data_IF_921249716006
#
_entry.id   IF_921249716006
#
_cell.length_a   1.000
_cell.length_b   1.000
_cell.length_c   1.000
_cell.angle_alpha   90.00
_cell.angle_beta   90.00
_cell.angle_gamma   90.00
#
_symmetry.space_group_name_H-M   'P 1'
#
loop_
_entity.id
_entity.type
_entity.pdbx_description
1 polymer ?
#
# COMPACT_ATOMS: atom_id res chain seq x y z
N UNK A 1 11.41 21.19 -5.05
CA UNK A 1 10.70 20.99 -6.38
C UNK A 1 9.31 20.48 -5.67
N UNK A 2 7.89 21.61 -6.07
CA UNK A 2 6.77 20.91 -5.99
C UNK A 2 6.28 19.44 -7.07
N UNK A 3 5.85 18.52 -6.26
CA UNK A 3 5.29 17.06 -6.86
C UNK A 3 4.18 17.44 -7.72
N UNK A 4 4.25 17.04 -8.60
CA UNK A 4 3.03 16.88 -9.48
C UNK A 4 2.37 15.78 -9.44
N UNK A 5 0.97 15.71 -10.02
CA UNK A 5 -0.08 14.60 -10.63
C UNK A 5 0.52 13.93 -11.37
N UNK A 6 0.56 12.23 -11.25
CA UNK A 6 1.82 11.66 -12.72
C UNK A 6 0.98 10.32 -12.76
N UNK A 7 0.63 10.17 -13.97
CA UNK A 7 0.08 8.55 -13.72
C UNK A 7 1.21 7.52 -14.66
N UNK A 8 1.61 6.77 -13.70
CA UNK A 8 2.08 5.64 -13.76
C UNK A 8 1.99 4.32 -14.00
N UNK A 9 2.41 3.81 -14.82
CA UNK A 9 2.19 2.12 -15.52
C UNK A 9 3.40 1.34 -15.43
N UNK A 10 3.24 0.37 -14.22
CA UNK A 10 4.30 -0.43 -13.81
C UNK A 10 5.28 -1.23 -15.14
N UNK A 11 4.70 -1.77 -16.35
CA UNK A 11 5.00 -1.62 -17.57
C UNK A 11 6.17 -0.70 -18.19
N UNK A 12 6.10 0.21 -17.61
CA UNK A 12 7.10 1.11 -17.90
C UNK A 12 8.13 1.28 -17.45
N UNK A 13 8.20 0.48 -16.47
CA UNK A 13 9.48 0.96 -15.57
C UNK A 13 10.34 -0.25 -15.17
N UNK A 14 11.64 -0.27 -15.08
CA UNK A 14 11.92 -1.34 -14.51
C UNK A 14 12.14 -1.89 -13.03
N UNK A 15 11.89 -3.54 -13.03
CA UNK A 15 12.19 -4.31 -12.36
C UNK A 15 13.28 -4.39 -11.69
N UNK A 16 13.45 -4.97 -10.41
CA UNK A 16 14.56 -5.42 -9.30
C UNK A 16 14.01 -6.75 -9.15
N UNK A 17 15.21 -6.71 -8.05
CA UNK A 17 14.99 -8.12 -7.53
C UNK A 17 15.45 -7.62 -5.72
N UNK A 18 14.65 -7.63 -4.91
CA UNK A 18 14.85 -6.96 -3.50
C UNK A 18 15.62 -8.05 -2.38
N UNK A 19 16.11 -7.31 -1.48
CA UNK A 19 17.11 -8.31 -0.44
C UNK A 19 15.80 -9.13 0.23
N UNK A 20 16.56 -9.93 1.00
CA UNK A 20 15.63 -10.77 1.90
C UNK A 20 14.79 -11.64 1.11
N UNK A 21 14.29 -11.69 -0.22
CA UNK A 21 13.12 -12.16 -0.39
C UNK A 21 13.86 -13.60 -1.86
N UNK A 22 13.22 -13.90 -2.16
CA UNK A 22 13.70 -15.32 -3.51
C UNK A 22 12.28 -15.29 -3.87
N UNK A 23 13.22 -15.63 -5.68
CA UNK A 23 12.08 -15.67 -6.76
C UNK A 23 10.98 -14.59 -6.58
N UNK A 24 11.21 -13.13 -6.52
CA UNK A 24 10.73 -11.95 -6.17
C UNK A 24 11.12 -10.85 -7.37
N UNK A 25 9.95 -10.59 -7.84
CA UNK A 25 10.63 -9.29 -8.73
C UNK A 25 9.82 -8.19 -8.65
N UNK A 26 10.19 -6.63 -8.21
CA UNK A 26 9.35 -5.90 -7.90
C UNK A 26 9.57 -4.35 -8.79
N UNK A 27 8.72 -3.83 -8.96
CA UNK A 27 8.52 -2.57 -9.93
C UNK A 27 8.29 -1.63 -8.77
N UNK A 28 9.19 -0.34 -8.23
CA UNK A 28 8.71 0.29 -7.83
C UNK A 28 8.10 1.75 -8.64
N UNK A 29 6.47 1.49 -8.72
CA UNK A 29 5.89 2.61 -9.50
C UNK A 29 5.10 3.87 -8.58
N UNK A 30 5.58 4.13 -7.38
CA UNK A 30 5.61 5.51 -6.13
C UNK A 30 6.29 5.38 -5.34
N UNK A 31 7.09 6.08 -5.29
CA UNK A 31 8.69 6.06 -4.40
C UNK A 31 9.31 7.56 -5.05
N UNK A 32 10.21 8.18 -4.32
CA UNK A 32 10.91 8.99 -3.75
C UNK A 32 11.76 9.27 -5.51
N UNK A 33 12.45 8.81 -5.84
CA UNK A 33 12.60 8.08 -7.15
C UNK A 33 12.11 8.01 -8.51
N UNK A 34 10.93 8.05 -8.54
CA UNK A 34 9.50 7.95 -9.59
C UNK A 34 8.68 8.92 -9.35
N UNK A 35 8.06 9.46 -8.46
CA UNK A 35 7.21 10.46 -8.37
C UNK A 35 7.65 11.74 -7.24
N UNK A 36 8.49 11.88 -6.53
CA UNK A 36 8.80 12.28 -5.65
C UNK A 36 8.38 12.22 -4.12
N UNK A 37 7.41 10.92 -3.55
CA UNK A 37 6.48 10.47 -3.26
C UNK A 37 7.23 10.41 -1.57
N UNK A 38 7.17 10.96 -0.51
CA UNK A 38 7.57 11.12 0.66
C UNK A 38 6.86 10.09 1.88
N UNK A 39 5.49 10.50 1.63
CA UNK A 39 4.64 9.54 2.62
C UNK A 39 4.63 8.46 2.45
N UNK A 40 4.39 7.68 1.23
CA UNK A 40 4.04 6.46 1.18
C UNK A 40 5.44 5.93 0.08
N UNK A 41 5.13 4.50 -0.61
CA UNK A 41 5.54 3.63 -1.20
C UNK A 41 4.69 2.27 -1.99
N UNK A 42 4.75 2.84 -3.15
CA UNK A 42 3.84 1.10 -3.70
C UNK A 42 4.61 0.11 -4.69
N UNK A 43 4.52 -0.74 -4.36
CA UNK A 43 5.66 -1.72 -5.26
C UNK A 43 4.40 -2.21 -6.25
N UNK A 44 4.77 -3.14 -7.40
CA UNK A 44 3.92 -4.08 -8.08
C UNK A 44 4.95 -5.73 -7.87
N UNK A 45 5.10 -6.18 -7.22
CA UNK A 45 5.42 -7.21 -7.28
C UNK A 45 4.95 -8.97 -7.94
N UNK A 46 5.99 -9.29 -8.57
CA UNK A 46 5.63 -11.03 -8.72
C UNK A 46 6.97 -11.88 -8.34
N UNK A 47 5.98 -13.11 -7.93
CA UNK A 47 6.80 -14.17 -7.20
C UNK A 47 6.46 -15.07 -7.35
N UNK A 48 7.52 -16.07 -7.78
CA UNK A 48 6.84 -17.96 -8.42
C UNK A 48 6.66 -18.25 -7.17
N UNK A 49 6.13 -19.42 -7.62
CA UNK A 49 5.70 -20.86 -6.35
C UNK A 49 6.57 -21.14 -5.53
N UNK A 50 6.16 -20.97 -4.54
CA UNK A 50 7.27 -21.88 -3.27
C UNK A 50 8.41 -20.52 -2.99
N UNK A 51 8.38 -19.20 -3.40
CA UNK A 51 8.96 -18.14 -2.81
C UNK A 51 8.48 -16.99 -2.23
N UNK A 52 8.80 -16.00 -1.70
CA UNK A 52 8.24 -14.80 -1.06
C UNK A 52 9.30 -13.85 -0.54
N UNK A 53 8.89 -13.51 0.85
CA UNK A 53 9.93 -12.85 2.04
C UNK A 53 9.95 -13.24 3.34
N UNK A 54 11.23 -14.00 3.62
CA UNK A 54 11.35 -14.61 4.83
C UNK A 54 10.64 -14.24 6.32
N UNK A 55 11.07 -14.67 7.23
CA UNK A 55 10.24 -13.77 8.38
C UNK A 55 11.07 -12.34 8.44
N UNK A 56 10.64 -11.09 8.90
CA UNK A 56 11.22 -10.18 9.24
C UNK A 56 10.52 -9.27 9.67
N UNK A 57 10.63 -8.15 9.96
CA UNK A 57 9.72 -6.98 10.39
C UNK A 57 10.16 -5.61 10.25
N UNK A 58 9.28 -4.57 10.42
CA UNK A 58 9.55 -3.21 9.92
C UNK A 58 9.31 -2.44 11.41
N UNK A 59 10.62 -2.43 12.05
CA UNK A 59 10.31 -1.23 13.09
C UNK A 59 9.60 0.33 13.27
N UNK A 60 10.04 0.96 11.59
CA UNK A 60 9.29 2.38 11.68
C UNK A 60 8.10 2.34 10.27
N UNK A 61 7.55 1.56 9.56
CA UNK A 61 6.45 1.72 9.22
C UNK A 61 5.81 0.53 8.70
N UNK A 62 4.87 1.07 8.08
CA UNK A 62 3.23 -0.31 7.99
C UNK A 62 3.69 -0.64 6.70
N UNK A 63 2.99 -2.33 6.82
CA UNK A 63 2.86 -2.52 5.31
C UNK A 63 2.13 -2.96 4.88
N UNK A 64 1.32 -2.98 3.68
CA UNK A 64 -0.02 -3.53 3.25
C UNK A 64 0.69 -4.42 2.04
N UNK A 65 -0.03 -5.40 1.91
CA UNK A 65 -0.22 -5.74 0.61
C UNK A 65 -1.61 -6.57 -0.05
N UNK A 66 -1.66 -6.22 -1.32
CA UNK A 66 -2.71 -6.82 -2.19
C UNK A 66 -2.49 -8.02 -3.23
N UNK A 67 -3.47 -8.64 -2.93
CA UNK A 67 -2.98 -10.27 -3.86
C UNK A 67 -4.23 -10.01 -5.52
N UNK A 68 -3.12 -9.01 -6.48
CA UNK A 68 -3.59 -9.01 -7.83
C UNK A 68 -4.12 -10.39 -7.93
N UNK A 69 -3.40 -11.27 -8.19
CA UNK A 69 -3.52 -12.67 -8.87
C UNK A 69 -2.29 -13.80 -8.07
N UNK A 70 -3.41 -15.13 -8.96
CA UNK A 70 -2.56 -16.40 -7.72
C UNK A 70 -3.05 -16.10 -6.03
N UNK A 71 -1.92 -17.05 -5.50
CA UNK A 71 -2.36 -17.16 -4.03
C UNK A 71 -1.72 -17.53 -3.41
N UNK A 72 -1.39 -16.49 -2.20
CA UNK A 72 -0.40 -17.43 -0.96
C UNK A 72 -0.77 -17.36 0.50
N UNK A 73 0.17 -17.09 0.89
CA UNK A 73 -0.08 -17.56 2.44
C UNK A 73 0.68 -16.47 3.52
N UNK A 74 0.23 -15.58 4.35
CA UNK A 74 0.54 -14.48 5.18
C UNK A 74 0.86 -15.18 6.07
N UNK A 75 2.17 -14.78 6.66
CA UNK A 75 2.51 -15.58 8.33
C UNK A 75 3.02 -14.49 8.85
N UNK A 76 2.24 -14.63 10.17
CA UNK A 76 2.56 -13.48 11.62
C UNK A 76 2.32 -13.72 12.89
N UNK A 77 2.60 -13.93 13.70
CA UNK A 77 2.55 -14.08 15.01
C UNK A 77 1.70 -15.69 15.71
N UNK A 78 2.53 -16.13 15.05
CA UNK A 78 2.21 -17.60 15.02
C UNK A 78 1.20 -18.05 14.45
N UNK A 79 0.31 -17.59 13.38
CA UNK A 79 -0.65 -17.55 12.53
C UNK A 79 -0.26 -17.69 10.82
N UNK A 80 -1.32 -18.20 10.15
CA UNK A 80 -0.73 -18.60 8.91
C UNK A 80 -2.50 -18.09 8.14
N UNK A 81 -2.26 -17.50 7.29
CA UNK A 81 -3.55 -16.85 6.90
C UNK A 81 -3.48 -16.56 5.06
N UNK A 82 -4.72 -17.45 4.47
CA UNK A 82 -4.65 -17.44 3.04
C UNK A 82 -5.05 -15.93 2.56
N UNK A 83 -3.80 -15.74 1.96
CA UNK A 83 -4.09 -14.25 0.86
C UNK A 83 -4.62 -14.96 -0.87
N UNK A 84 -6.00 -14.86 -1.13
CA UNK A 84 -6.62 -14.69 -2.49
C UNK A 84 -6.72 -13.73 -3.38
N UNK A 85 -7.10 -13.45 -4.40
CA UNK A 85 -7.02 -12.19 -5.21
C UNK A 85 -8.02 -11.28 -4.70
N UNK A 86 -8.51 -10.56 -4.14
CA UNK A 86 -9.23 -9.67 -3.72
C UNK A 86 -8.74 -9.39 -2.18
N UNK A 87 -7.91 -10.02 -1.43
CA UNK A 87 -7.70 -9.47 -0.13
C UNK A 87 -6.15 -8.39 0.08
N UNK A 88 -6.29 -8.07 1.09
CA UNK A 88 -5.74 -7.30 1.82
C UNK A 88 -5.43 -7.59 2.67
N UNK A 89 -3.34 -7.75 3.05
CA UNK A 89 -3.09 -7.67 4.50
C UNK A 89 -2.63 -6.57 5.05
N UNK A 90 -2.43 -6.40 5.89
CA UNK A 90 -2.04 -5.31 6.98
C UNK A 90 -1.19 -5.25 7.92
N UNK A 91 0.19 -4.74 8.12
CA UNK A 91 1.20 -5.33 8.85
C UNK A 91 1.33 -4.19 9.16
N UNK A 92 1.08 -3.79 10.85
CA UNK A 92 1.76 -2.97 11.59
C UNK A 92 3.08 -2.62 11.90
N UNK A 93 3.84 -1.42 12.33
CA UNK A 93 5.15 -1.42 12.61
C UNK A 93 5.28 -2.47 13.79
N UNK A 94 6.90 -3.15 13.44
CA UNK A 94 7.17 -3.96 14.52
C UNK A 94 6.81 -5.32 14.56
N UNK A 95 5.52 -5.95 13.36
CA UNK A 95 5.40 -6.85 14.01
C UNK A 95 6.33 -8.33 12.72
N UNK A 96 6.81 -9.01 13.55
CA UNK A 96 7.40 -10.40 12.48
C UNK A 96 6.30 -10.73 11.71
N UNK A 97 6.84 -11.18 10.11
CA UNK A 97 5.71 -11.45 9.15
C UNK A 97 6.79 -12.07 8.35
N UNK A 98 5.81 -13.04 7.76
CA UNK A 98 6.20 -13.28 6.27
C UNK A 98 4.90 -13.68 5.42
N UNK A 99 5.57 -13.84 4.13
CA UNK A 99 4.94 -14.27 2.72
C UNK A 99 5.77 -15.08 1.52
N UNK A 100 4.49 -15.99 1.27
CA UNK A 100 5.30 -16.89 0.44
C UNK A 100 3.56 -17.12 -0.49
N UNK A 101 3.97 -17.40 -1.71
CA UNK A 101 3.06 -17.91 -2.97
C UNK A 101 3.03 -19.29 -2.69
N UNK A 102 1.76 -19.74 -2.63
CA UNK A 102 1.43 -21.05 -3.10
C UNK A 102 0.44 -21.64 -4.63
N UNK A 103 0.28 -21.32 -5.14
CA UNK A 103 -0.42 -21.14 -6.39
C UNK A 103 0.69 -21.84 -7.34
N UNK A 104 0.19 -22.09 -8.76
CA UNK A 104 1.00 -23.00 -9.56
C UNK A 104 1.55 -21.73 -10.21
N UNK A 105 0.64 -20.59 -10.62
CA UNK A 105 1.00 -19.56 -11.29
C UNK A 105 2.11 -18.66 -10.53
N UNK A 106 2.52 -17.77 -10.66
CA UNK A 106 3.30 -16.36 -9.92
C UNK A 106 2.38 -15.73 -9.59
N UNK A 107 2.34 -15.54 -8.26
CA UNK A 107 1.65 -14.98 -7.63
C UNK A 107 2.03 -12.89 -7.68
N UNK A 108 1.07 -11.97 -7.93
CA UNK A 108 1.04 -10.94 -8.61
C UNK A 108 0.66 -10.02 -7.22
N UNK A 109 1.39 -8.86 -6.45
CA UNK A 109 0.98 -8.37 -5.93
C UNK A 109 1.60 -7.03 -5.93
N UNK A 110 0.00 -5.83 -4.61
CA UNK A 110 0.27 -4.45 -4.56
C UNK A 110 0.76 -4.82 -3.49
N UNK A 111 2.29 -3.87 -3.26
CA UNK A 111 2.69 -3.83 -1.92
C UNK A 111 2.81 -2.34 -1.95
N UNK A 112 2.54 -1.66 -0.55
CA UNK A 112 2.42 -0.27 0.12
C UNK A 112 3.07 -0.48 1.51
N UNK A 113 3.91 0.47 1.11
CA UNK A 113 4.93 0.86 2.53
C UNK A 113 4.63 2.82 2.78
N UNK A 114 4.11 2.67 4.12
CA UNK A 114 3.81 3.92 4.72
C UNK A 114 4.75 4.04 6.12
N UNK A 115 5.96 5.27 6.36
CA UNK A 115 6.65 5.55 4.90
C UNK A 115 7.12 4.49 4.51
N UNK A 116 7.86 5.78 3.14
CA UNK A 116 8.80 4.65 2.35
C UNK A 116 9.66 3.90 2.74
N UNK A 117 9.83 3.00 2.23
CA UNK A 117 10.90 1.46 2.42
C UNK A 117 12.30 1.71 1.93
N UNK A 118 12.06 2.40 0.92
CA UNK A 118 13.51 2.50 -0.14
C UNK A 118 14.46 1.29 0.13
N UNK A 119 14.25 0.36 0.22
CA UNK A 119 15.12 -1.16 0.24
C UNK A 119 16.12 -1.07 1.05
N UNK A 120 15.89 0.04 2.21
CA UNK A 120 16.64 0.42 3.12
C UNK A 120 16.83 -0.49 4.73
N UNK A 121 18.20 -1.29 4.71
CA UNK A 121 18.37 -2.35 5.19
C UNK A 121 17.92 -1.84 7.09
N UNK A 122 18.97 -0.73 7.34
CA UNK A 122 18.31 0.70 8.59
C UNK A 122 16.80 0.01 9.22
N UNK A 123 15.55 -0.25 8.21
CA UNK A 123 14.27 -0.70 8.12
C UNK A 123 13.94 -1.90 8.19
N UNK A 124 14.65 -2.92 8.93
CA UNK A 124 14.42 -4.15 8.39
C UNK A 124 15.53 -4.76 9.61
N UNK A 125 14.68 -5.60 10.30
CA UNK A 125 15.00 -6.82 11.26
C UNK A 125 14.72 -7.99 10.79
N UNK A 126 15.50 -9.29 10.35
CA UNK A 126 15.32 -10.34 10.14
C UNK A 126 15.60 -11.17 11.32
N UNK A 127 14.97 -12.44 11.88
CA UNK A 127 15.48 -13.43 12.93
C UNK A 127 16.55 -14.09 12.17
N UNK A 128 17.22 -14.68 13.40
CA UNK A 128 16.99 -14.91 14.53
C UNK A 128 17.76 -13.32 15.99
N UNK A 129 18.61 -12.20 14.75
CA UNK A 129 19.07 -11.36 15.92
C UNK A 129 18.72 -10.38 16.52
N UNK A 130 16.86 -10.08 15.82
CA UNK A 130 15.93 -9.22 16.16
C UNK A 130 14.68 -9.17 17.02
N UNK A 131 14.38 -10.47 17.48
CA UNK A 131 12.57 -10.86 17.68
C UNK A 131 12.52 -10.32 18.69
N UNK A 132 13.21 -10.07 19.97
CA UNK A 132 13.26 -9.87 21.46
C UNK A 132 12.93 -8.01 21.45
N UNK A 133 13.84 -7.57 20.55
CA UNK A 133 13.67 -6.33 20.81
C UNK A 133 12.03 -5.23 20.20
N UNK A 134 11.97 -5.52 19.58
CA UNK A 134 11.01 -4.74 18.47
C UNK A 134 9.82 -4.58 19.16
N UNK A 135 8.92 -3.67 19.82
CA UNK A 135 7.65 -3.81 20.25
C UNK A 135 6.79 -3.62 19.17
N UNK A 136 5.82 -4.96 19.15
CA UNK A 136 4.91 -4.95 18.19
C UNK A 136 3.57 -4.20 18.35
N UNK A 137 3.20 -3.07 17.45
CA UNK A 137 1.85 -2.14 17.66
C UNK A 137 0.69 -2.40 16.90
N UNK A 138 0.38 -3.82 17.29
CA UNK A 138 -0.95 -4.42 16.79
C UNK A 138 -0.62 -5.78 16.09
N UNK A 139 -1.79 -5.74 15.31
CA UNK A 139 -2.24 -7.43 14.93
C UNK A 139 -1.78 -7.29 13.14
N UNK A 140 -1.24 -8.60 12.70
CA UNK A 140 -1.54 -8.57 11.26
C UNK A 140 -3.45 -8.87 11.29
N UNK A 141 -4.29 -8.46 9.87
CA UNK A 141 -5.44 -8.55 9.57
C UNK A 141 -5.05 -8.60 8.06
N UNK A 142 -6.07 -10.28 8.00
CA UNK A 142 -6.02 -10.32 6.26
C UNK A 142 -7.62 -9.82 6.39
N UNK A 143 -8.31 -9.20 4.90
CA UNK A 143 -9.09 -8.55 4.97
C UNK A 143 -9.48 -8.56 3.64
N UNK A 144 -10.61 -9.68 3.13
CA UNK A 144 -11.54 -9.22 1.98
C UNK A 144 -11.79 -7.94 1.50
N UNK A 145 -11.60 -7.18 0.37
CA UNK A 145 -11.94 -6.19 -0.05
C UNK A 145 -13.66 -6.15 -0.43
N UNK A 146 -14.29 -7.36 -0.54
CA UNK A 146 -15.66 -7.49 -0.37
C UNK A 146 -16.16 -6.97 -1.23
N UNK A 147 -17.76 -7.18 -1.17
CA UNK A 147 -18.43 -6.01 -1.99
C UNK A 147 -19.29 -5.32 -1.14
N UNK A 148 -18.03 -4.24 -1.52
CA UNK A 148 -18.05 -2.81 -0.71
C UNK A 148 -19.26 -2.27 -1.59
N UNK A 149 -20.14 -1.60 -0.77
CA UNK A 149 -21.04 -0.61 -1.37
C UNK A 149 -20.44 0.15 -2.48
N UNK A 150 -21.50 1.10 -3.22
CA UNK A 150 -20.97 2.18 -4.00
C UNK A 150 -20.17 3.02 -3.21
N UNK A 151 -19.30 3.70 -4.10
CA UNK A 151 -18.22 4.85 -3.08
C UNK A 151 -16.73 4.35 -2.53
N UNK A 152 -16.94 5.75 -1.66
CA UNK A 152 -15.23 4.90 -0.80
C UNK A 152 -15.44 4.29 0.74
N UNK A 153 -15.14 2.98 0.32
CA UNK A 153 -15.35 2.55 1.84
C UNK A 153 -14.40 2.03 2.73
N UNK A 154 -13.51 2.12 3.44
CA UNK A 154 -12.20 2.07 4.42
C UNK A 154 -12.41 0.87 4.35
N UNK A 155 -11.34 0.07 4.49
CA UNK A 155 -10.64 -0.99 4.12
C UNK A 155 -10.08 -1.20 5.76
N UNK A 156 -8.24 -0.52 5.19
CA UNK A 156 -7.44 -0.35 6.20
C UNK A 156 -7.38 1.19 7.18
N UNK A 157 -7.63 1.22 7.70
CA UNK A 157 -7.11 2.81 8.77
C UNK A 157 -7.03 2.62 10.13
N UNK A 158 -7.28 3.74 10.70
CA UNK A 158 -7.19 3.76 12.31
C UNK A 158 -8.08 3.44 12.94
N UNK A 159 -9.64 2.92 12.97
CA UNK A 159 -10.67 2.66 13.29
C UNK A 159 -10.79 1.00 12.78
N UNK A 160 -10.67 0.55 11.54
CA UNK A 160 -10.80 -0.81 10.68
C UNK A 160 -9.21 -1.25 11.71
N UNK A 161 -8.33 -1.20 11.39
CA UNK A 161 -7.06 -2.08 11.61
C UNK A 161 -5.72 -1.27 12.68
N UNK A 162 -6.37 -0.11 13.11
CA UNK A 162 -5.11 0.90 13.75
C UNK A 162 -4.14 1.07 13.00
N UNK A 163 -4.30 1.28 11.88
CA UNK A 163 -2.81 2.14 11.20
C UNK A 163 -2.75 3.22 11.65
N UNK A 164 -1.08 3.69 11.36
CA UNK A 164 -1.05 4.97 11.94
C UNK A 164 -0.84 6.04 10.71
N UNK A 165 -0.08 5.38 9.62
CA UNK A 165 0.39 6.28 8.42
C UNK A 165 -0.28 6.03 7.27
N UNK A 166 -0.91 4.49 7.10
CA UNK A 166 -1.73 4.19 6.08
C UNK A 166 -2.99 4.07 6.11
N UNK A 167 -3.98 4.94 5.16
CA UNK A 167 -5.27 4.14 4.98
C UNK A 167 -5.26 3.86 4.10
N UNK A 168 -6.57 2.80 3.66
CA UNK A 168 -6.93 2.03 2.23
C UNK A 168 -8.29 2.18 2.50
N UNK A 169 -9.07 2.75 0.91
CA UNK A 169 -10.27 2.97 0.63
C UNK A 169 -10.38 2.06 -0.20
N UNK A 170 -11.64 1.06 -0.58
CA UNK A 170 -12.11 0.39 -1.55
C UNK A 170 -12.72 1.81 -2.35
N UNK A 171 -12.78 1.92 -3.47
CA UNK A 171 -13.52 2.94 -4.49
C UNK A 171 -14.26 2.13 -5.46
N UNK A 172 -15.35 2.31 -5.30
CA UNK A 172 -16.65 1.39 -6.53
C UNK A 172 -17.36 2.61 -7.23
N UNK A 173 -16.91 2.99 -8.28
CA UNK A 173 -17.66 3.93 -9.13
C UNK A 173 -19.13 3.21 -10.21
N UNK A 174 -20.10 3.47 -9.93
CA UNK A 174 -20.95 3.18 -11.51
C UNK A 174 -21.01 3.75 -12.01
N UNK A 175 -21.13 2.85 -13.23
CA UNK A 175 -21.47 4.02 -14.57
C UNK A 175 -22.08 5.13 -14.41
N UNK A 176 -20.88 6.16 -15.56
CA UNK A 176 -21.44 7.14 -15.61
C UNK A 176 -21.34 8.33 -13.97
N UNK A 177 -21.27 7.85 -13.38
CA UNK A 177 -20.85 8.54 -11.70
C UNK A 177 -19.47 9.25 -11.77
N UNK A 178 -20.02 10.23 -10.74
CA UNK A 178 -18.61 11.14 -10.35
C UNK A 178 -18.36 11.09 -9.28
N UNK A 179 -16.93 11.08 -8.60
CA UNK A 179 -16.65 11.55 -7.19
C UNK A 179 -15.26 12.38 -7.16
N UNK A 180 -14.90 12.92 -5.96
CA UNK A 180 -13.73 13.89 -5.34
C UNK A 180 -13.23 13.23 -4.86
N UNK A 181 -12.34 12.87 -4.52
CA UNK A 181 -10.46 13.02 -3.56
C UNK A 181 -9.73 14.25 -3.60
N UNK A 182 -9.60 14.41 -2.21
CA UNK A 182 -8.39 15.25 -1.73
C UNK A 182 -7.57 15.15 -0.81
N UNK A 183 -6.29 15.00 -0.94
CA UNK A 183 -5.25 14.80 -0.26
C UNK A 183 -5.24 15.76 1.05
N UNK A 184 -4.75 16.06 1.96
CA UNK A 184 -4.75 16.64 3.13
C UNK A 184 -3.14 17.24 3.07
N UNK A 185 -2.44 18.39 3.61
CA UNK A 185 -1.61 18.72 3.53
C UNK A 185 -0.35 18.00 4.40
N UNK A 186 -0.46 17.24 4.79
CA UNK A 186 0.65 16.17 5.02
C UNK A 186 0.41 15.01 4.62
N UNK A 187 -0.22 14.62 3.83
CA UNK A 187 -0.56 13.62 3.30
C UNK A 187 -0.57 13.53 1.80
N UNK A 188 -0.12 11.90 1.08
CA UNK A 188 0.10 12.12 -0.62
C UNK A 188 -0.87 10.57 -0.65
N UNK A 189 -1.31 10.60 -1.76
CA UNK A 189 -2.72 10.00 -1.96
C UNK A 189 -2.25 8.84 -3.55
N UNK A 190 -2.81 7.77 -3.83
CA UNK A 190 -2.26 6.79 -4.92
C UNK A 190 -4.02 6.60 -5.33
N UNK A 191 -4.32 6.74 -6.21
CA UNK A 191 -5.64 5.90 -6.98
C UNK A 191 -5.09 4.95 -7.85
N UNK A 192 -5.23 3.54 -7.29
CA UNK A 192 -5.16 2.30 -8.08
C UNK A 192 -5.61 1.90 -9.01
N UNK A 193 -6.23 1.65 -10.16
CA UNK A 193 -7.41 1.44 -11.03
C UNK A 193 -7.40 -0.18 -10.48
N UNK A 194 -8.48 -0.72 -10.58
CA UNK A 194 -8.46 -2.35 -10.60
C UNK A 194 -9.02 -2.50 -11.92
N UNK A 195 -10.07 -2.32 -11.77
CA UNK A 195 -11.55 -2.54 -13.08
C UNK A 195 -12.06 -1.59 -13.48
N UNK A 196 -12.30 -1.30 -15.26
CA UNK A 196 -12.93 -0.33 -15.41
C UNK A 196 -12.12 0.44 -16.00
N UNK A 197 -12.68 1.81 -16.22
CA UNK A 197 -12.47 3.21 -16.68
C UNK A 197 -12.37 4.30 -15.49
N UNK A 198 -11.25 5.16 -15.52
CA UNK A 198 -11.51 6.16 -14.72
C UNK A 198 -11.07 7.31 -15.35
N UNK A 199 -11.67 8.41 -15.57
CA UNK A 199 -11.24 9.58 -16.15
C UNK A 199 -10.89 10.84 -14.99
N UNK A 200 -9.83 11.49 -14.59
CA UNK A 200 -9.27 12.16 -13.34
C UNK A 200 -8.97 13.56 -14.05
N UNK A 201 -9.24 14.74 -13.44
CA UNK A 201 -8.78 15.97 -13.84
C UNK A 201 -8.25 16.34 -12.49
N UNK A 202 -7.22 16.38 -12.34
CA UNK A 202 -6.49 17.22 -11.46
C UNK A 202 -5.75 18.42 -11.66
N UNK A 203 -5.77 19.62 -10.95
CA UNK A 203 -5.27 21.03 -11.24
C UNK A 203 -5.50 21.49 -12.88
N UNK A 204 -6.59 20.97 -13.57
CA UNK A 204 -6.71 21.38 -15.07
C UNK A 204 -6.62 20.35 -15.96
N UNK A 205 -5.42 19.77 -15.65
CA UNK A 205 -5.23 18.31 -16.11
C UNK A 205 -5.98 17.19 -16.62
N UNK A 206 -6.23 16.61 -17.28
CA UNK A 206 -6.87 15.37 -17.75
C UNK A 206 -6.09 14.25 -17.89
N UNK A 207 -6.52 13.10 -17.11
CA UNK A 207 -5.89 11.76 -17.25
C UNK A 207 -6.61 10.30 -17.80
N UNK A 208 -6.45 10.12 -18.50
CA UNK A 208 -7.25 8.55 -18.53
C UNK A 208 -6.37 7.45 -18.19
N UNK A 209 -7.51 7.00 -16.69
CA UNK A 209 -6.36 5.66 -16.37
C UNK A 209 -7.46 4.42 -16.93
N UNK A 210 -6.58 3.04 -16.88
CA UNK A 210 -7.16 1.99 -17.14
C UNK A 210 -6.49 0.94 -16.11
N UNK A 211 -7.16 -0.13 -16.39
CA UNK A 211 -6.61 -1.08 -15.20
C UNK A 211 -5.39 -1.62 -15.15
N UNK A 212 -4.61 -1.67 -13.99
CA UNK A 212 -2.78 -1.88 -13.38
C UNK A 212 -2.44 -0.34 -13.62
N UNK A 213 -3.25 0.69 -13.57
CA UNK A 213 -2.58 2.29 -13.87
C UNK A 213 -2.46 3.19 -12.29
N UNK A 214 -1.49 3.87 -11.83
CA UNK A 214 -1.46 4.31 -10.88
C UNK A 214 -1.46 5.97 -11.44
N UNK A 215 -2.38 6.74 -10.04
CA UNK A 215 -2.34 8.04 -10.36
C UNK A 215 -2.07 8.77 -8.98
N UNK A 216 -0.90 9.33 -8.42
CA UNK A 216 -0.05 9.90 -7.54
C UNK A 216 -0.66 11.18 -7.49
N UNK A 217 -0.94 11.86 -5.99
CA UNK A 217 -1.76 12.96 -5.77
C UNK A 217 -0.73 13.95 -4.96
N UNK A 218 -0.10 14.39 -5.37
CA UNK A 218 0.76 14.89 -3.94
C UNK A 218 -0.21 15.79 -3.16
N UNK A 219 0.40 16.21 -2.09
CA UNK A 219 0.00 17.00 -0.63
C UNK A 219 -0.96 18.22 -1.25
N UNK A 220 -1.73 17.86 -1.20
CA UNK A 220 -2.86 18.98 -1.20
C UNK A 220 -3.56 19.40 -2.43
N UNK A 221 -3.33 17.98 -2.95
CA UNK A 221 -4.24 17.81 -4.48
C UNK A 221 -5.62 17.83 -4.04
N UNK A 222 -6.46 18.20 -5.23
CA UNK A 222 -7.48 17.72 -5.33
C UNK A 222 -8.11 17.10 -6.50
N UNK A 223 -8.38 15.85 -6.73
CA UNK A 223 -8.65 15.12 -7.99
C UNK A 223 -10.69 14.79 -8.16
N UNK A 224 -10.68 15.26 -9.39
CA UNK A 224 -12.53 14.82 -9.75
C UNK A 224 -12.33 13.88 -10.79
N UNK A 225 -12.89 12.49 -9.88
CA UNK A 225 -13.01 11.28 -11.02
C UNK A 225 -14.23 11.09 -11.67
N UNK A 226 -14.16 10.22 -12.92
CA UNK A 226 -15.69 10.49 -13.66
C UNK A 226 -15.15 8.47 -14.11
N UNK A 227 -16.23 7.82 -13.93
CA UNK A 227 -16.46 6.51 -14.62
C UNK A 227 -17.29 6.84 -15.69
N UNK A 228 -16.49 6.22 -16.88
CA UNK A 228 -17.52 6.62 -18.16
C UNK A 228 -18.86 5.77 -18.20
N UNK A 229 -19.96 6.27 -18.72
CA UNK A 229 -21.13 5.40 -18.83
C UNK A 229 -20.91 4.02 -19.18
N UNK A 230 -20.15 3.20 -19.60
CA UNK A 230 -20.14 2.05 -20.81
C UNK A 230 -19.99 1.27 -19.50
N UNK A 231 -19.44 1.21 -18.68
CA UNK A 231 -19.41 0.09 -17.41
C UNK A 231 -18.80 0.93 -16.06
N UNK A 232 -19.45 0.11 -14.90
CA UNK A 232 -18.74 0.23 -13.76
C UNK A 232 -16.91 0.37 -13.38
N UNK A 233 -16.51 0.86 -12.50
CA UNK A 233 -15.18 1.24 -12.63
C UNK A 233 -14.75 1.02 -11.25
N UNK A 234 -13.51 -0.23 -10.55
CA UNK A 234 -13.11 -0.16 -9.23
C UNK A 234 -11.69 0.15 -9.13
N UNK A 235 -11.32 -0.07 -7.77
CA UNK A 235 -10.31 0.34 -7.49
C UNK A 235 -9.55 1.18 -5.94
N UNK A 236 -8.51 1.03 -5.54
CA UNK A 236 -8.34 1.33 -4.43
C UNK A 236 -7.64 2.97 -4.30
N UNK A 237 -7.87 3.49 -3.42
CA UNK A 237 -7.63 4.72 -2.67
C UNK A 237 -6.76 4.65 -1.89
N UNK A 238 -4.82 4.76 -1.73
CA UNK A 238 -4.14 4.10 -0.47
C UNK A 238 -3.57 5.79 -0.39
N UNK A 239 -3.60 5.91 0.93
CA UNK A 239 -3.02 7.11 1.65
C UNK A 239 -1.84 7.11 2.53
N UNK A 240 -0.79 7.98 2.39
CA UNK A 240 0.09 7.82 3.22
C UNK A 240 0.62 8.78 4.11
N UNK A 241 0.83 8.93 5.60
CA UNK A 241 0.66 10.33 6.03
C UNK A 241 1.94 10.23 6.82
N UNK A 242 2.66 11.63 6.47
CA UNK A 242 3.96 11.40 7.17
C UNK A 242 3.90 11.28 8.88
N UNK A 243 4.79 10.60 9.35
CA UNK A 243 4.55 10.43 11.21
C UNK A 243 4.65 11.51 11.43
N UNK A 244 4.42 12.02 12.34
CA UNK A 244 3.95 13.40 13.30
C UNK A 244 5.46 13.66 13.39
N UNK A 245 5.84 15.06 13.44
CA UNK A 245 7.11 15.09 14.42
C UNK A 245 6.69 15.23 15.85
N UNK A 246 5.63 14.66 16.34
CA UNK A 246 5.72 15.09 17.90
C UNK A 246 6.44 14.10 18.52
N UNK A 247 7.13 14.91 19.27
CA UNK A 247 8.33 14.62 20.14
C UNK A 247 7.87 13.64 21.48
N UNK A 248 8.25 12.43 21.77
CA UNK A 248 7.44 11.62 22.77
C UNK A 248 7.19 12.42 24.10
N UNK A 249 6.51 12.37 24.68
CA UNK A 249 6.21 13.30 25.87
C UNK A 249 7.67 12.87 26.71
N UNK A 250 7.79 14.34 27.24
CA UNK A 250 8.67 14.24 28.11
C UNK A 250 8.17 13.42 29.43
N UNK A 251 9.01 12.54 29.74
CA UNK A 251 8.62 11.58 30.96
C UNK A 251 9.32 12.20 31.97
N UNK A 252 8.28 13.38 32.85
CA UNK A 252 8.59 13.67 34.06
C UNK A 252 9.63 12.90 34.87
N UNK A 253 10.56 13.17 35.03
CA UNK A 253 11.44 12.13 35.95
C UNK A 253 10.89 12.92 37.27
N UNK A 254 10.42 11.71 37.75
CA UNK A 254 10.23 11.50 39.63
C UNK A 254 11.29 12.25 40.38
N UNK A 255 10.85 13.34 40.91
CA UNK A 255 11.91 13.99 41.75
C UNK A 255 10.96 13.33 43.00
N UNK A 256 11.27 12.56 43.75
CA UNK A 256 12.09 12.46 45.37
C UNK A 256 12.57 11.52 45.78
#
# INVERSE_FOLDING_TARGET
MKTLPTVIRAADLAAYSPANHTGTSNVRVIGPETVGATALEVLVGTIVKSHGARPHAHPHLEQCAYMIEGTGESGAQGRVEAMEPGTWAYVPAGVFHSFRVTSDQPGRLLVVYAPPYGENPAHTITEPDGAAAVPAHGRVRVLAAGDAGTGKVPLIDRETAGARWVDISALRMPAGSTSVCTTEPDAEQVLYVEDGRIDARVDGRDFGLAPGDFLFLPRGAAASLRCPPERPASGFLIKGRLPSTVSPPLTNGDNS
#
